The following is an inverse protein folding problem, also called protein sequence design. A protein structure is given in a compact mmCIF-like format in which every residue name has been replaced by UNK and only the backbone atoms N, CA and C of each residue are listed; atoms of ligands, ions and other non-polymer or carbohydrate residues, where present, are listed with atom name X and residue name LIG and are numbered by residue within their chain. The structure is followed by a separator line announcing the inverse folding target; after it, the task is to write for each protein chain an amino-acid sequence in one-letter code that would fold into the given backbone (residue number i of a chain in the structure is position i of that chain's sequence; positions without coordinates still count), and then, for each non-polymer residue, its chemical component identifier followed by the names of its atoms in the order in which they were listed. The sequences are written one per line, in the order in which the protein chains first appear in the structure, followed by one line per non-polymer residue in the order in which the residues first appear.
data_IF_693841745614
#
_entry.id   IF_693841745614
#
_cell.length_a   1.000
_cell.length_b   1.000
_cell.length_c   1.000
_cell.angle_alpha   90.00
_cell.angle_beta   90.00
_cell.angle_gamma   90.00
#
_symmetry.space_group_name_H-M   'P 1'
#
loop_
_entity.id
_entity.type
_entity.pdbx_description
1 polymer ?
#
# COMPACT_ATOMS: atom_id res chain seq x y z
N UNK A 1 0.81 -4.94 19.30
CA UNK A 1 -0.07 -4.73 18.65
C UNK A 1 -0.26 -5.80 17.46
N UNK A 2 -1.04 -6.44 17.55
CA UNK A 2 -1.46 -7.17 15.94
C UNK A 2 -2.66 -6.27 15.10
N UNK A 3 -1.92 -6.08 13.72
CA UNK A 3 -2.90 -5.40 13.26
C UNK A 3 -3.76 -6.54 12.03
N UNK A 4 -5.12 -5.79 11.91
CA UNK A 4 -5.49 -7.25 10.49
C UNK A 4 -4.87 -6.97 9.27
N UNK A 5 -4.90 -8.37 8.96
CA UNK A 5 -3.47 -8.50 8.22
C UNK A 5 -4.01 -9.85 7.23
N UNK A 6 -3.58 -9.56 5.76
CA UNK A 6 -4.13 -10.51 4.79
C UNK A 6 -2.38 -11.09 3.47
N UNK A 7 -2.35 -12.02 3.04
CA UNK A 7 -1.23 -12.53 2.36
C UNK A 7 -2.18 -11.96 0.96
N UNK A 8 -0.69 -11.17 0.18
CA UNK A 8 -0.93 -10.46 -1.08
C UNK A 8 -1.58 -11.97 -1.99
N UNK A 9 -1.23 -12.77 -1.88
CA UNK A 9 -2.25 -13.81 -2.63
C UNK A 9 -4.05 -14.51 -2.32
N UNK A 10 -4.07 -13.76 -1.54
CA UNK A 10 -5.70 -13.42 -0.99
C UNK A 10 -6.44 -12.33 -1.44
N UNK A 11 -5.67 -11.42 -2.34
CA UNK A 11 -5.86 -9.92 -2.76
C UNK A 11 -6.85 -9.95 -4.36
N UNK A 12 -7.93 -9.74 -4.15
CA UNK A 12 -9.04 -9.65 -5.40
C UNK A 12 -8.33 -8.70 -6.55
N UNK A 13 -8.59 -8.47 -7.55
CA UNK A 13 -8.47 -7.76 -8.04
C UNK A 13 -8.86 -5.99 -8.21
N UNK A 14 -9.83 -5.91 -7.30
CA UNK A 14 -10.64 -4.69 -6.89
C UNK A 14 -10.35 -4.23 -6.10
N UNK A 15 -9.41 -4.57 -5.36
CA UNK A 15 -8.85 -4.01 -3.78
C UNK A 15 -8.15 -2.70 -4.06
N UNK A 16 -8.90 -1.86 -3.46
CA UNK A 16 -8.23 -0.45 -3.10
C UNK A 16 -7.21 -0.45 -2.11
N UNK A 17 -5.80 -0.05 -2.67
CA UNK A 17 -4.45 -0.26 -2.31
C UNK A 17 -4.10 1.77 -1.67
N UNK A 18 -3.44 1.45 -0.76
CA UNK A 18 -2.65 2.45 -0.16
C UNK A 18 -1.61 2.10 -0.02
N UNK A 19 -0.03 2.73 -0.93
CA UNK A 19 0.99 2.40 -0.97
C UNK A 19 1.84 4.36 0.06
N UNK A 20 2.33 3.44 1.61
CA UNK A 20 2.87 4.71 2.37
C UNK A 20 4.42 4.53 1.97
N UNK A 21 5.03 3.84 1.25
CA UNK A 21 6.53 4.14 1.06
C UNK A 21 6.82 5.87 0.34
N UNK A 22 7.86 6.15 0.15
CA UNK A 22 8.56 7.29 0.35
C UNK A 22 8.41 7.45 -1.58
N UNK A 23 8.27 8.71 -2.03
CA UNK A 23 8.50 8.95 -3.36
C UNK A 23 9.32 8.23 -4.26
N UNK A 24 10.29 7.72 -3.60
CA UNK A 24 11.65 7.35 -4.83
C UNK A 24 11.29 5.49 -5.49
N UNK A 25 10.51 5.45 -4.12
CA UNK A 25 9.76 3.94 -3.99
C UNK A 25 8.80 3.82 -4.99
N UNK A 26 7.87 4.39 -4.70
CA UNK A 26 6.70 4.48 -5.55
C UNK A 26 6.76 4.96 -6.90
N UNK A 27 8.19 5.59 -7.49
CA UNK A 27 8.49 6.36 -8.47
C UNK A 27 9.12 4.99 -9.13
N UNK A 28 10.08 4.16 -8.63
CA UNK A 28 10.38 2.78 -9.43
C UNK A 28 9.69 1.67 -9.50
N UNK A 29 8.41 1.65 -8.72
CA UNK A 29 7.47 0.72 -9.35
C UNK A 29 6.50 0.79 -8.18
N UNK A 30 5.35 0.75 -8.58
CA UNK A 30 3.98 0.42 -7.77
C UNK A 30 2.66 -0.34 -8.27
N UNK A 31 1.76 -1.04 -7.78
CA UNK A 31 0.57 -1.58 -7.83
C UNK A 31 -0.02 -0.62 -9.04
N UNK A 32 -0.27 -0.31 -10.47
CA UNK A 32 -1.52 -0.20 -10.98
C UNK A 32 -3.02 0.35 -10.35
N UNK A 33 -3.26 1.96 -10.50
CA UNK A 33 -4.33 2.53 -9.44
C UNK A 33 -4.53 2.12 -8.22
N UNK A 34 -2.62 2.13 -7.61
CA UNK A 34 -2.65 2.12 -5.96
C UNK A 34 -2.60 3.89 -5.81
N UNK A 35 -3.43 4.60 -4.96
CA UNK A 35 -3.31 5.59 -4.28
C UNK A 35 -1.66 5.74 -3.51
N UNK A 36 -1.19 6.76 -3.56
CA UNK A 36 0.20 6.98 -3.00
C UNK A 36 0.04 8.02 -1.91
N UNK A 37 0.51 8.06 -0.60
CA UNK A 37 0.43 8.56 0.45
C UNK A 37 1.32 8.40 1.36
N UNK A 38 2.65 8.89 1.66
CA UNK A 38 3.71 8.29 2.23
C UNK A 38 3.61 8.21 4.06
N UNK A 39 4.02 7.54 4.43
CA UNK A 39 3.73 7.29 6.04
C UNK A 39 4.09 8.83 6.24
N UNK A 40 4.72 9.41 6.27
CA UNK A 40 5.40 10.93 7.01
C UNK A 40 3.86 12.21 7.13
N UNK A 41 3.20 11.52 5.94
CA UNK A 41 2.14 12.80 5.33
C UNK A 41 0.92 11.89 5.49
N UNK A 42 1.00 10.94 6.27
CA UNK A 42 -0.48 10.39 6.41
C UNK A 42 -1.65 11.11 6.89
N UNK A 43 -1.26 11.57 8.25
CA UNK A 43 -2.31 12.04 9.44
C UNK A 43 -2.38 13.31 8.64
N UNK A 44 -1.92 14.39 7.38
CA UNK A 44 -2.23 15.57 7.26
C UNK A 44 -3.15 15.47 6.11
N UNK A 45 -3.16 14.07 5.40
CA UNK A 45 -3.94 13.76 4.15
C UNK A 45 -4.84 12.88 4.08
N UNK A 46 -5.59 12.45 5.06
CA UNK A 46 -6.76 11.31 5.81
C UNK A 46 -8.04 12.01 4.45
N UNK A 47 -8.25 12.79 4.31
CA UNK A 47 -9.56 13.76 3.28
C UNK A 47 -9.07 12.68 2.09
N UNK A 48 -7.99 12.51 1.58
CA UNK A 48 -7.99 11.65 0.33
C UNK A 48 -7.66 10.45 0.48
N UNK A 49 -8.41 9.77 1.32
CA UNK A 49 -8.91 8.39 1.98
C UNK A 49 -9.98 7.66 1.17
N UNK A 50 -10.21 6.86 0.25
CA UNK A 50 -11.99 6.30 0.22
C UNK A 50 -12.40 6.36 1.79
N UNK A 51 -14.06 6.82 1.51
CA UNK A 51 -14.39 6.45 2.72
C UNK A 51 -15.25 5.26 2.77
N UNK A 52 -15.38 3.96 2.07
CA UNK A 52 -16.12 3.05 1.77
C UNK A 52 -15.39 2.22 1.85
N UNK A 53 -15.57 0.95 2.37
CA UNK A 53 -15.30 -0.25 2.53
C UNK A 53 -13.79 -0.70 3.42
N UNK A 54 -13.44 -1.72 2.72
CA UNK A 54 -12.12 -2.07 3.06
C UNK A 54 -10.20 -1.42 2.61
N UNK A 55 -9.55 -0.37 3.46
CA UNK A 55 -8.23 -0.24 2.43
C UNK A 55 -7.40 -1.18 2.77
N UNK A 56 -6.79 -1.55 1.68
CA UNK A 56 -5.71 -2.11 1.93
C UNK A 56 -4.03 -1.61 1.82
N UNK A 57 -3.27 -1.78 3.00
CA UNK A 57 -1.92 -1.00 2.92
C UNK A 57 -0.93 -1.72 2.64
N UNK A 58 0.11 -1.00 1.78
CA UNK A 58 1.40 -1.32 1.12
C UNK A 58 2.67 -0.60 1.74
N UNK A 59 3.74 -1.07 2.18
CA UNK A 59 5.28 -0.48 1.79
C UNK A 59 5.96 -1.58 1.13
N UNK A 60 7.46 -1.44 1.84
CA UNK A 60 8.45 -2.61 1.11
C UNK A 60 7.74 -3.89 1.61
N UNK A 61 7.93 -4.30 2.88
CA UNK A 61 8.15 -5.00 3.47
C UNK A 61 6.63 -5.42 4.53
N UNK A 62 5.90 -4.55 4.91
CA UNK A 62 4.62 -4.81 5.78
C UNK A 62 4.72 -4.19 7.30
N UNK A 63 6.32 -3.39 7.13
CA UNK A 63 6.10 -2.49 8.73
C UNK A 63 5.73 -1.39 8.68
N UNK A 64 6.12 -0.23 7.92
CA UNK A 64 5.22 1.05 7.90
C UNK A 64 4.28 0.72 7.43
N UNK A 65 3.56 -0.08 6.63
CA UNK A 65 2.03 -0.48 6.96
C UNK A 65 1.13 -1.30 8.32
N UNK A 66 1.95 -1.60 8.54
CA UNK A 66 1.04 -2.36 9.87
C UNK A 66 0.83 -0.90 11.11
N UNK A 67 1.98 0.24 10.80
CA UNK A 67 2.08 1.30 11.49
C UNK A 67 0.53 2.23 10.92
N UNK A 68 0.77 2.35 9.46
CA UNK A 68 -0.77 2.83 9.13
C UNK A 68 -1.56 2.20 9.49
N UNK A 69 -1.81 0.63 9.17
CA UNK A 69 -3.25 0.32 9.63
C UNK A 69 -3.53 0.81 10.97
N UNK A 70 -3.00 0.73 12.13
CA UNK A 70 -3.16 1.02 13.50
C UNK A 70 -3.54 2.26 13.85
N UNK A 71 -2.70 3.22 12.75
CA UNK A 71 -3.04 4.54 13.19
C UNK A 71 -4.57 4.53 12.12
N UNK A 72 -4.99 4.54 10.68
CA UNK A 72 -6.45 5.09 10.16
C UNK A 72 -7.20 3.89 11.01
N UNK A 73 -7.12 2.58 11.62
CA UNK A 73 -8.08 1.78 12.40
C UNK A 73 -8.98 2.46 13.63
N UNK A 74 -7.44 3.37 14.35
CA UNK A 74 -8.12 4.58 15.80
C UNK A 74 -8.62 5.47 15.01
N UNK A 75 -8.53 5.88 13.80
CA UNK A 75 -9.28 7.09 13.02
C UNK A 75 -10.83 6.81 11.87
N UNK A 76 -10.99 5.49 12.42
CA UNK A 76 -12.64 4.76 11.92
C UNK A 76 -12.36 4.56 10.59
N UNK A 77 -10.99 4.25 10.23
CA UNK A 77 -11.13 3.42 8.99
C UNK A 77 -11.36 1.90 8.70
N UNK A 78 -11.77 1.29 7.97
CA UNK A 78 -11.22 -0.46 7.90
C UNK A 78 -10.10 -0.82 7.36
N UNK A 79 -8.88 -0.73 7.82
CA UNK A 79 -7.79 -0.72 7.23
C UNK A 79 -7.03 -2.00 7.14
N UNK A 80 -6.27 -2.76 6.22
CA UNK A 80 -5.63 -4.14 6.31
C UNK A 80 -4.07 -4.32 5.83
N UNK A 81 -3.50 -4.65 6.71
CA UNK A 81 -1.92 -4.94 6.10
C UNK A 81 -1.76 -5.60 4.99
N UNK A 82 -1.04 -5.79 4.40
CA UNK A 82 -0.68 -6.87 3.76
C UNK A 82 0.90 -7.40 3.63
N UNK A 83 0.52 -8.43 4.06
CA UNK A 83 1.80 -9.25 4.60
C UNK A 83 2.57 -9.07 3.28
N UNK A 84 4.34 -8.81 3.68
CA UNK A 84 5.13 -9.11 2.89
C UNK A 84 5.17 -7.60 1.42
N UNK A 85 4.34 -6.88 1.93
CA UNK A 85 3.99 -5.75 1.20
C UNK A 85 4.49 -5.64 -0.69
N UNK A 86 5.21 -4.74 -0.85
CA UNK A 86 5.12 -4.87 -2.26
C UNK A 86 6.44 -6.02 -2.91
N UNK A 87 7.10 -6.21 -1.97
CA UNK A 87 7.94 -7.05 -1.86
C UNK A 87 7.33 -8.58 -2.28
N UNK A 88 6.43 -9.22 -1.79
CA UNK A 88 5.64 -9.99 -1.93
C UNK A 88 4.66 -10.08 -3.23
N UNK A 89 4.38 -8.31 -3.16
CA UNK A 89 3.36 -8.38 -4.80
C UNK A 89 4.72 -8.77 -6.06
N UNK A 90 5.81 -8.17 -5.84
CA UNK A 90 6.42 -8.51 -7.17
C UNK A 90 6.90 -10.01 -7.04
N UNK A 91 6.63 -10.41 -5.75
CA UNK A 91 7.32 -12.10 -6.16
C UNK A 91 6.42 -12.84 -6.57
N UNK A 92 4.84 -12.34 -6.50
CA UNK A 92 3.47 -13.47 -6.50
C UNK A 92 3.08 -12.95 -8.04
N UNK A 93 4.32 -11.75 -8.96
CA UNK A 93 4.18 -11.92 -10.75
C UNK A 93 3.00 -10.94 -10.65
N UNK A 94 2.34 -9.83 -9.61
CA UNK A 94 1.48 -8.94 -9.93
C UNK A 94 1.74 -8.36 -10.67
N UNK A 95 1.05 -7.18 -10.98
CA UNK A 95 1.71 -6.19 -11.84
C UNK A 95 2.25 -4.84 -11.36
N UNK A 96 3.35 -4.37 -12.23
CA UNK A 96 3.95 -2.98 -11.42
C UNK A 96 3.78 -1.90 -12.36
N UNK A 97 3.77 -0.61 -12.15
CA UNK A 97 4.11 0.39 -13.45
C UNK A 97 5.13 1.63 -12.78
N UNK A 98 5.92 1.90 -13.34
CA UNK A 98 7.22 2.76 -13.00
C UNK A 98 6.25 4.31 -13.38
N UNK A 99 6.78 5.36 -12.85
CA UNK A 99 6.42 6.87 -12.62
C UNK A 99 7.32 7.25 -14.42
N UNK A 100 8.13 6.61 -14.72
CA UNK A 100 8.76 6.88 -16.03
C UNK A 100 8.19 5.79 -16.61
N UNK A 101 7.26 5.56 -17.91
CA UNK A 101 7.20 5.35 -18.78
C UNK A 101 7.88 4.28 -19.40
N UNK A 102 9.10 4.91 -19.57
CA UNK A 102 10.12 3.93 -20.66
C UNK A 102 11.32 3.14 -19.35
N UNK A 103 10.66 3.20 -18.06
CA UNK A 103 11.55 2.54 -17.13
C UNK A 103 10.87 0.92 -16.81
N UNK A 104 12.01 0.24 -16.55
CA UNK A 104 11.13 -1.07 -16.30
C UNK A 104 10.53 -0.97 -14.61
N UNK A 105 9.81 -1.45 -14.32
CA UNK A 105 8.93 -0.88 -13.09
C UNK A 105 9.74 -1.86 -12.10
N UNK A 106 10.52 -1.59 -10.84
CA UNK A 106 10.74 -2.42 -9.89
C UNK A 106 10.62 -2.20 -8.68
N UNK A 107 10.62 -2.82 -7.11
CA UNK A 107 10.29 -2.71 -6.09
C UNK A 107 11.62 -2.15 -5.37
N UNK A 108 12.05 -1.44 -5.00
CA UNK A 108 13.50 -1.32 -4.45
C UNK A 108 13.26 -1.25 -2.59
#
# INVERSE_FOLDING_TARGET
MQVPTVDVTDLGADVKLLDVREQDEWNAGHAPGALHIPLGELAERLAELPEDGELHVVCRMGGRSARAVAFLNQNGWDAINVAGGMQSWQAAGKPLVAADAGAEPEVI
#
